data_IF_789776831168
#
_entry.id   IF_789776831168
#
_cell.length_a   1.000
_cell.length_b   1.000
_cell.length_c   1.000
_cell.angle_alpha   90.00
_cell.angle_beta   90.00
_cell.angle_gamma   90.00
#
_symmetry.space_group_name_H-M   'P 1'
#
loop_
_entity.id
_entity.type
_entity.pdbx_description
1 polymer ?
#
# COMPACT_ATOMS: atom_id res chain seq x y z
N UNK A 1 -41.90 -13.21 -11.38
CA UNK A 1 -40.94 -14.46 -11.64
C UNK A 1 -39.48 -13.90 -11.28
N UNK A 2 -39.29 -14.91 -9.97
CA UNK A 2 -37.93 -14.74 -9.43
C UNK A 2 -36.91 -14.65 -10.35
N UNK A 3 -36.08 -14.04 -10.91
CA UNK A 3 -35.37 -14.10 -11.92
C UNK A 3 -34.36 -15.07 -10.84
N UNK A 4 -34.09 -16.27 -11.87
CA UNK A 4 -32.98 -17.11 -11.22
C UNK A 4 -31.56 -16.80 -11.36
N UNK A 5 -31.24 -16.43 -9.92
CA UNK A 5 -29.62 -16.23 -9.62
C UNK A 5 -29.05 -16.90 -10.17
N UNK A 6 -28.91 -17.84 -11.04
CA UNK A 6 -27.80 -18.71 -11.73
C UNK A 6 -26.23 -18.39 -10.86
N UNK A 7 -26.02 -18.44 -9.66
CA UNK A 7 -24.49 -18.85 -9.67
C UNK A 7 -23.78 -19.27 -10.43
N UNK A 8 -23.05 -18.84 -11.04
CA UNK A 8 -22.12 -19.22 -11.99
C UNK A 8 -20.63 -19.43 -11.43
N UNK A 9 -19.90 -20.34 -10.59
CA UNK A 9 -18.50 -20.42 -9.68
C UNK A 9 -17.58 -20.48 -10.74
N UNK A 10 -16.74 -19.55 -10.54
CA UNK A 10 -15.47 -20.10 -10.67
C UNK A 10 -14.48 -20.69 -10.72
N UNK A 11 -14.16 -21.63 -10.42
CA UNK A 11 -13.09 -22.69 -9.83
C UNK A 11 -11.52 -22.62 -10.41
N UNK A 12 -11.71 -21.45 -11.25
CA UNK A 12 -9.80 -20.80 -11.51
C UNK A 12 -9.65 -19.93 -10.46
N UNK A 13 -11.39 -18.95 -10.37
CA UNK A 13 -10.52 -18.15 -9.79
C UNK A 13 -10.48 -18.68 -7.96
N UNK A 14 -11.27 -19.16 -7.49
CA UNK A 14 -10.91 -20.08 -6.27
C UNK A 14 -9.32 -20.09 -6.41
N UNK A 15 -8.77 -21.07 -7.08
CA UNK A 15 -7.50 -21.87 -7.23
C UNK A 15 -6.28 -20.65 -6.62
N UNK A 16 -6.63 -19.68 -8.05
CA UNK A 16 -6.09 -18.20 -7.81
C UNK A 16 -5.86 -17.91 -6.16
N UNK A 17 -7.11 -17.66 -5.86
CA UNK A 17 -6.87 -17.07 -4.29
C UNK A 17 -6.35 -17.99 -3.63
N UNK A 18 -6.35 -18.88 -3.52
CA UNK A 18 -5.53 -20.08 -2.42
C UNK A 18 -4.06 -19.63 -2.93
N UNK A 19 -3.67 -19.71 -4.00
CA UNK A 19 -2.14 -19.61 -4.34
C UNK A 19 -2.17 -17.79 -3.76
N UNK A 20 -3.01 -16.87 -4.12
CA UNK A 20 -2.77 -15.88 -3.49
C UNK A 20 -2.27 -15.77 -1.93
N UNK A 21 -2.99 -16.36 -1.23
CA UNK A 21 -2.35 -16.36 0.59
C UNK A 21 -3.98 -17.14 0.91
N UNK A 22 -5.34 -16.99 0.13
CA UNK A 22 -6.28 -17.48 0.89
C UNK A 22 -6.27 -19.40 1.35
N UNK A 23 -5.48 -19.89 1.50
CA UNK A 23 -5.14 -21.19 1.38
C UNK A 23 -6.51 -22.12 2.04
N UNK A 24 -6.64 -21.37 3.33
CA UNK A 24 -7.55 -21.81 4.34
C UNK A 24 -9.48 -21.33 4.27
N UNK A 25 -9.70 -21.18 2.87
CA UNK A 25 -10.80 -19.86 2.77
C UNK A 25 -11.65 -21.15 2.55
N UNK A 26 -11.32 -22.49 2.65
CA UNK A 26 -12.66 -23.71 2.44
C UNK A 26 -12.74 -24.18 3.33
N UNK A 27 -11.97 -24.02 4.72
CA UNK A 27 -12.61 -24.28 6.19
C UNK A 27 -13.68 -23.97 6.81
N UNK A 28 -14.07 -22.49 6.06
CA UNK A 28 -15.32 -21.79 6.77
C UNK A 28 -16.72 -22.63 6.69
N UNK A 29 -17.28 -22.44 7.44
CA UNK A 29 -18.66 -23.20 7.41
C UNK A 29 -19.72 -22.18 7.98
N UNK A 30 -19.24 -20.82 7.68
CA UNK A 30 -20.58 -19.59 7.72
C UNK A 30 -21.47 -19.50 9.17
N UNK A 31 -20.41 -19.72 10.24
CA UNK A 31 -21.20 -19.21 11.65
C UNK A 31 -20.89 -17.58 11.97
N UNK A 32 -20.19 -16.79 11.01
CA UNK A 32 -20.12 -15.58 11.45
C UNK A 32 -20.00 -15.48 12.89
N UNK A 33 -19.19 -15.23 13.90
CA UNK A 33 -18.40 -15.23 14.48
C UNK A 33 -17.45 -14.21 13.75
N UNK A 34 -16.85 -14.18 12.76
CA UNK A 34 -15.44 -13.08 11.95
C UNK A 34 -16.45 -11.71 11.66
N UNK A 35 -18.32 -11.86 11.65
CA UNK A 35 -18.99 -10.78 11.22
C UNK A 35 -19.25 -10.10 12.79
N UNK A 36 -19.30 -10.10 14.20
CA UNK A 36 -20.01 -10.20 15.23
C UNK A 36 -18.35 -9.52 15.55
N UNK A 37 -17.43 -10.47 15.65
CA UNK A 37 -15.68 -9.72 15.80
C UNK A 37 -15.21 -8.28 15.25
N UNK A 38 -15.90 -8.05 13.96
CA UNK A 38 -15.04 -6.70 13.50
C UNK A 38 -16.11 -5.55 13.85
N UNK A 39 -15.05 -4.90 15.16
CA UNK A 39 -15.53 -3.44 15.30
C UNK A 39 -16.43 -2.38 13.84
N UNK A 40 -15.62 -2.81 13.05
CA UNK A 40 -14.99 -1.39 11.97
C UNK A 40 -16.59 -1.80 10.87
N UNK A 41 -17.31 -3.10 10.82
CA UNK A 41 -17.86 -3.61 10.12
C UNK A 41 -19.46 -2.77 10.15
N UNK A 42 -20.09 -2.03 9.11
CA UNK A 42 -21.31 -1.76 9.18
C UNK A 42 -22.30 -2.73 9.50
N UNK A 43 -23.07 -2.05 10.63
CA UNK A 43 -24.51 -3.01 11.32
C UNK A 43 -25.36 -3.46 9.82
N UNK A 44 -25.61 -2.85 9.31
CA UNK A 44 -26.05 -3.50 8.15
C UNK A 44 -25.66 -3.97 7.09
N UNK A 45 -24.13 -4.23 6.73
CA UNK A 45 -23.30 -5.00 5.60
C UNK A 45 -22.75 -5.30 6.43
N UNK A 46 -22.97 -6.53 7.45
CA UNK A 46 -21.33 -7.07 7.93
C UNK A 46 -20.61 -7.76 7.51
N UNK A 47 -18.71 -7.78 7.32
CA UNK A 47 -18.03 -8.33 6.71
C UNK A 47 -17.25 -9.15 7.95
N UNK A 48 -16.36 -10.17 7.33
CA UNK A 48 -16.16 -10.94 6.07
C UNK A 48 -17.00 -11.74 5.80
N UNK A 49 -17.94 -12.30 6.83
CA UNK A 49 -18.91 -13.88 6.52
C UNK A 49 -19.28 -14.38 4.67
N UNK A 50 -19.75 -13.36 4.48
CA UNK A 50 -20.39 -13.33 3.14
C UNK A 50 -19.20 -13.16 2.09
N UNK A 51 -18.33 -12.30 2.51
CA UNK A 51 -16.95 -12.23 1.15
C UNK A 51 -16.31 -14.00 1.46
N UNK A 52 -16.86 -14.51 2.23
CA UNK A 52 -15.73 -16.01 2.80
C UNK A 52 -16.74 -17.11 1.92
N UNK A 53 -18.00 -17.16 1.54
CA UNK A 53 -18.59 -17.62 1.01
C UNK A 53 -18.68 -17.27 -0.27
N UNK A 54 -18.57 -16.36 -1.16
CA UNK A 54 -18.34 -15.90 -2.38
C UNK A 54 -17.10 -16.43 -2.86
N UNK A 55 -16.01 -16.07 -1.56
CA UNK A 55 -15.00 -16.69 -2.25
C UNK A 55 -14.77 -18.18 -2.31
N UNK A 56 -15.30 -18.98 -1.45
CA UNK A 56 -15.45 -20.33 -1.41
C UNK A 56 -16.51 -21.12 -3.14
N UNK A 57 -16.83 -19.81 -3.44
CA UNK A 57 -18.24 -20.45 -4.38
C UNK A 57 -17.34 -19.49 -5.86
N UNK A 58 -16.73 -19.10 -5.59
CA UNK A 58 -15.61 -18.68 -6.73
C UNK A 58 -16.44 -17.03 -7.72
N UNK A 59 -17.31 -16.65 -6.58
CA UNK A 59 -17.89 -15.55 -7.10
C UNK A 59 -17.41 -14.59 -7.39
N UNK A 60 -16.45 -14.62 -8.37
CA UNK A 60 -15.38 -13.42 -8.56
C UNK A 60 -16.07 -12.13 -8.99
N UNK A 61 -16.63 -11.98 -9.63
CA UNK A 61 -17.54 -10.34 -9.41
C UNK A 61 -18.08 -10.13 -8.30
N UNK A 62 -18.72 -10.57 -7.64
CA UNK A 62 -19.39 -10.15 -6.45
C UNK A 62 -18.18 -10.02 -5.55
N UNK A 63 -17.30 -10.36 -5.07
CA UNK A 63 -16.13 -10.34 -4.58
C UNK A 63 -15.19 -9.23 -4.75
N UNK A 64 -15.10 -9.00 -6.19
CA UNK A 64 -14.24 -8.02 -6.75
C UNK A 64 -14.38 -6.69 -6.35
N UNK A 65 -15.59 -7.16 -6.91
CA UNK A 65 -16.45 -5.60 -6.72
C UNK A 65 -17.18 -4.91 -5.18
N UNK A 66 -16.86 -5.91 -4.18
CA UNK A 66 -17.78 -5.40 -2.82
C UNK A 66 -16.39 -4.59 -2.24
N UNK A 67 -16.76 -3.23 -2.00
CA UNK A 67 -15.94 -2.34 -1.06
C UNK A 67 -15.48 -2.55 0.28
N UNK A 68 -16.32 -3.59 0.71
CA UNK A 68 -15.72 -4.16 1.94
C UNK A 68 -14.17 -4.62 2.29
N UNK A 69 -13.92 -5.51 1.24
CA UNK A 69 -12.39 -6.13 0.79
C UNK A 69 -11.58 -4.50 1.21
N UNK A 70 -12.04 -3.72 0.73
CA UNK A 70 -10.83 -2.29 1.33
C UNK A 70 -11.64 -1.51 2.00
N UNK A 71 -12.38 -1.79 2.98
CA UNK A 71 -13.22 -0.81 3.86
C UNK A 71 -12.20 -1.74 5.50
N UNK A 72 -12.38 -3.13 5.13
CA UNK A 72 -11.42 -3.92 6.29
C UNK A 72 -9.67 -3.40 6.84
N UNK A 73 -9.49 -3.31 7.56
CA UNK A 73 -8.15 -2.83 8.07
C UNK A 73 -7.32 -4.11 8.01
N UNK A 74 -7.52 -5.70 7.68
CA UNK A 74 -7.13 -6.47 7.87
C UNK A 74 -5.96 -6.69 9.07
N UNK A 75 -6.87 -6.79 10.33
CA UNK A 75 -6.36 -6.83 11.75
C UNK A 75 -6.52 -8.10 12.25
N UNK A 76 -7.15 -8.75 11.52
CA UNK A 76 -7.17 -10.33 11.94
C UNK A 76 -7.81 -10.70 13.20
N UNK A 77 -9.21 -9.67 14.21
CA UNK A 77 -9.04 -10.31 14.80
C UNK A 77 -10.52 -11.19 14.70
N UNK A 78 -11.08 -11.12 13.50
CA UNK A 78 -11.89 -12.39 12.48
C UNK A 78 -10.98 -13.70 12.32
N UNK A 79 -9.53 -13.58 12.22
CA UNK A 79 -9.03 -15.03 12.28
C UNK A 79 -8.97 -15.60 13.22
N UNK A 80 -7.71 -14.88 14.05
CA UNK A 80 -7.89 -15.28 15.74
C UNK A 80 -9.27 -15.75 16.28
N UNK A 81 -10.08 -15.22 16.03
CA UNK A 81 -11.52 -15.86 17.01
C UNK A 81 -12.34 -17.44 15.93
N UNK A 82 -11.54 -17.09 14.91
CA UNK A 82 -12.15 -18.12 13.87
C UNK A 82 -12.64 -19.70 14.25
N UNK A 83 -13.52 -20.06 14.41
CA UNK A 83 -13.20 -21.54 15.50
C UNK A 83 -12.89 -22.84 14.50
N UNK A 84 -12.70 -22.41 13.27
CA UNK A 84 -11.97 -23.44 12.06
C UNK A 84 -10.57 -23.08 11.52
N UNK A 85 -10.19 -22.09 12.40
CA UNK A 85 -8.75 -21.58 11.44
C UNK A 85 -9.16 -21.00 9.87
N UNK A 86 -10.00 -20.47 9.30
CA UNK A 86 -10.46 -20.52 7.93
C UNK A 86 -9.48 -18.93 7.25
N UNK A 87 -9.37 -18.02 8.72
CA UNK A 87 -8.66 -17.10 8.49
C UNK A 87 -9.16 -15.95 7.30
N UNK A 88 -10.42 -15.67 7.63
CA UNK A 88 -11.27 -14.68 6.93
C UNK A 88 -10.11 -13.14 6.35
N UNK A 89 -9.06 -12.62 7.53
CA UNK A 89 -8.45 -11.81 7.09
C UNK A 89 -7.65 -12.06 6.38
N UNK A 90 -6.84 -13.15 5.78
CA UNK A 90 -6.00 -13.35 4.85
C UNK A 90 -7.06 -13.63 3.27
N UNK A 91 -7.61 -14.12 3.51
CA UNK A 91 -8.59 -13.93 2.26
C UNK A 91 -9.05 -12.57 2.00
N UNK A 92 -9.12 -11.96 2.59
CA UNK A 92 -9.56 -10.30 1.94
C UNK A 92 -8.41 -9.87 1.53
N UNK A 93 -7.47 -10.00 2.09
CA UNK A 93 -5.84 -9.59 1.95
C UNK A 93 -6.25 -10.40 0.32
N UNK A 94 -5.83 -11.32 -0.18
CA UNK A 94 -5.65 -12.19 -1.02
C UNK A 94 -6.34 -11.77 -2.25
N UNK A 95 -7.87 -11.29 -1.44
CA UNK A 95 -8.89 -10.50 -2.58
C UNK A 95 -8.29 -9.24 -3.09
N UNK A 96 -7.76 -8.40 -2.32
CA UNK A 96 -7.28 -7.39 -2.71
C UNK A 96 -5.50 -7.21 -3.28
N UNK A 97 -5.30 -8.26 -3.50
CA UNK A 97 -4.34 -8.24 -4.41
C UNK A 97 -4.69 -8.80 -6.11
N UNK A 98 -5.96 -9.39 -6.15
CA UNK A 98 -6.26 -9.65 -7.14
C UNK A 98 -7.68 -8.24 -7.63
N UNK A 99 -8.09 -7.50 -6.98
CA UNK A 99 -8.54 -6.24 -6.96
C UNK A 99 -7.82 -5.36 -7.34
N UNK A 100 -6.39 -5.81 -6.97
CA UNK A 100 -5.52 -4.19 -7.58
C UNK A 100 -4.93 -4.99 -9.46
N UNK A 101 -4.84 -6.42 -9.39
CA UNK A 101 -3.99 -6.69 -10.25
C UNK A 101 -5.26 -6.28 -11.68
N UNK A 102 -6.63 -6.99 -11.47
CA UNK A 102 -7.92 -6.86 -12.08
C UNK A 102 -7.64 -5.59 -12.79
N UNK A 103 -7.28 -4.49 -11.74
CA UNK A 103 -7.80 -2.72 -12.45
C UNK A 103 -6.77 -2.29 -12.51
N UNK A 104 -5.81 -3.00 -12.55
CA UNK A 104 -4.10 -2.35 -12.86
C UNK A 104 -4.12 -1.68 -14.33
N UNK A 105 -3.68 -0.43 -14.85
CA UNK A 105 -3.65 -0.01 -15.87
C UNK A 105 -2.03 0.82 -16.14
N UNK A 106 -0.96 0.19 -16.63
CA UNK A 106 -1.34 -1.04 -18.21
C UNK A 106 -1.41 -2.70 -17.24
N UNK A 107 -2.32 -3.35 -17.15
CA UNK A 107 -2.41 -4.45 -16.76
C UNK A 107 -1.64 -5.91 -17.18
N UNK A 108 -0.04 -4.79 -17.19
CA UNK A 108 1.00 -6.16 -18.05
C UNK A 108 1.66 -5.80 -16.91
N UNK A 109 1.60 -5.04 -16.05
CA UNK A 109 2.50 -4.58 -15.14
C UNK A 109 1.91 -5.09 -13.88
N UNK A 110 0.69 -4.66 -13.35
CA UNK A 110 -0.08 -5.52 -12.78
C UNK A 110 0.54 -7.23 -12.34
N UNK A 111 0.49 -7.70 -13.65
CA UNK A 111 1.10 -9.27 -13.91
C UNK A 111 2.74 -9.98 -13.52
N UNK A 112 3.10 -8.43 -13.71
CA UNK A 112 4.79 -8.41 -13.66
C UNK A 112 4.98 -8.48 -12.02
N UNK A 113 4.38 -7.60 -11.50
CA UNK A 113 4.76 -7.05 -10.03
C UNK A 113 3.76 -8.37 -8.95
N UNK A 114 2.57 -8.54 -9.45
CA UNK A 114 2.14 -9.79 -8.16
C UNK A 114 2.00 -11.51 -8.47
N UNK A 115 2.98 -11.39 -9.72
CA UNK A 115 3.58 -13.05 -9.91
C UNK A 115 4.87 -13.56 -9.43
N UNK A 116 4.77 -14.43 -8.89
CA UNK A 116 5.86 -14.84 -8.13
C UNK A 116 7.21 -15.34 -9.11
N UNK A 117 6.94 -15.60 -9.75
CA UNK A 117 7.80 -16.13 -11.15
C UNK A 117 8.60 -15.06 -11.98
N UNK A 118 8.31 -13.57 -11.57
CA UNK A 118 8.72 -12.86 -12.64
C UNK A 118 9.09 -11.82 -11.87
N UNK A 119 9.70 -12.26 -10.46
CA UNK A 119 10.65 -11.24 -9.79
C UNK A 119 11.99 -10.87 -10.11
N UNK A 120 12.85 -11.41 -10.90
CA UNK A 120 13.96 -11.00 -11.21
C UNK A 120 14.03 -10.30 -12.36
N UNK A 121 12.67 -10.34 -13.50
CA UNK A 121 12.59 -9.39 -14.35
C UNK A 121 11.96 -7.87 -13.07
N UNK A 122 11.36 -7.96 -12.47
CA UNK A 122 10.57 -6.83 -11.70
C UNK A 122 12.16 -6.00 -11.28
N UNK A 123 13.04 -7.09 -10.48
CA UNK A 123 14.36 -5.96 -10.02
C UNK A 123 15.17 -5.74 -10.76
N UNK A 124 14.85 -6.69 -12.21
CA UNK A 124 16.23 -6.54 -13.19
C UNK A 124 16.01 -5.31 -13.63
N UNK A 125 14.67 -4.87 -14.17
CA UNK A 125 14.65 -3.68 -15.07
C UNK A 125 15.09 -2.22 -14.24
N UNK A 126 14.57 -1.94 -12.67
CA UNK A 126 15.14 -0.48 -12.41
C UNK A 126 16.82 -0.66 -11.71
N UNK A 127 17.52 -1.90 -11.74
CA UNK A 127 18.44 -2.05 -11.92
C UNK A 127 19.68 -1.70 -13.13
N UNK A 128 18.88 -2.43 -14.41
CA UNK A 128 19.25 -1.88 -15.47
C UNK A 128 19.31 -0.48 -16.01
N UNK A 129 18.34 0.13 -15.70
CA UNK A 129 17.80 1.49 -15.97
C UNK A 129 18.86 2.21 -15.11
N UNK A 130 19.03 2.13 -14.24
CA UNK A 130 19.97 2.47 -13.42
C UNK A 130 21.40 2.81 -13.78
N UNK A 131 21.89 1.24 -13.65
CA UNK A 131 22.94 0.83 -14.54
C UNK A 131 23.70 1.62 -16.06
N UNK A 132 22.54 1.27 -16.54
CA UNK A 132 22.28 2.40 -17.98
C UNK A 132 22.87 4.01 -17.55
N UNK A 133 22.30 4.38 -16.76
CA UNK A 133 22.50 5.48 -15.67
C UNK A 133 24.23 6.17 -15.43
N UNK A 134 24.34 4.98 -14.69
CA UNK A 134 25.91 5.18 -14.20
C UNK A 134 27.02 5.33 -15.41
N UNK A 135 26.80 3.97 -16.40
CA UNK A 135 27.53 3.51 -17.89
C UNK A 135 27.82 5.10 -18.33
N UNK A 136 26.44 5.44 -18.59
CA UNK A 136 26.64 6.87 -19.71
C UNK A 136 27.28 8.14 -18.39
N UNK A 137 27.28 7.65 -17.47
CA UNK A 137 27.97 9.11 -16.46
C UNK A 137 29.07 8.54 -16.43
N UNK A 138 29.51 7.65 -16.75
CA UNK A 138 31.29 7.55 -16.69
C UNK A 138 31.82 6.10 -16.21
N UNK A 139 30.88 5.01 -15.76
CA UNK A 139 31.24 4.10 -14.64
C UNK A 139 32.44 3.98 -13.99
N UNK A 140 32.91 4.90 -13.68
CA UNK A 140 34.15 5.48 -12.75
C UNK A 140 33.57 6.20 -11.24
N UNK A 141 34.02 5.87 -10.10
CA UNK A 141 34.39 6.85 -8.83
C UNK A 141 34.96 7.76 -8.76
N UNK A 142 34.63 9.42 -8.70
CA UNK A 142 35.06 10.69 -8.87
C UNK A 142 36.02 10.83 -7.98
N UNK A 143 37.41 11.36 -8.06
CA UNK A 143 38.70 11.43 -7.12
C UNK A 143 37.98 12.85 -6.52
N UNK A 144 38.19 12.84 -4.99
CA UNK A 144 37.83 14.45 -4.18
C UNK A 144 36.93 14.01 -3.35
N UNK A 145 36.14 15.58 -3.42
CA UNK A 145 34.97 14.71 -1.89
C UNK A 145 33.98 14.68 -2.88
N UNK A 146 33.25 13.96 -1.73
CA UNK A 146 31.84 13.26 -2.55
C UNK A 146 30.74 14.27 -2.50
N UNK A 147 30.63 14.06 -3.73
CA UNK A 147 29.82 14.95 -4.68
C UNK A 147 28.78 13.90 -5.53
N UNK A 148 27.55 13.44 -5.19
CA UNK A 148 26.88 13.10 -6.03
C UNK A 148 26.10 12.98 -7.90
N UNK A 149 26.10 14.31 -8.26
CA UNK A 149 25.66 14.89 -9.00
C UNK A 149 25.99 15.72 -9.79
N UNK A 150 26.25 15.46 -11.49
CA UNK A 150 27.13 16.21 -12.18
C UNK A 150 26.06 16.98 -13.42
N UNK A 151 26.48 17.92 -13.64
CA UNK A 151 25.33 18.14 -15.06
C UNK A 151 26.37 18.33 -16.47
N UNK A 152 27.52 17.37 -16.17
CA UNK A 152 28.38 16.95 -17.54
C UNK A 152 28.44 15.20 -17.13
N UNK A 153 28.48 14.98 -18.71
CA UNK A 153 28.54 13.85 -18.70
C UNK A 153 30.11 12.85 -18.86
N UNK A 154 29.98 11.94 -18.23
CA UNK A 154 31.77 11.22 -17.86
C UNK A 154 32.46 11.80 -16.37
N UNK A 155 31.82 11.96 -15.57
CA UNK A 155 32.88 12.95 -14.78
C UNK A 155 33.62 14.08 -15.13
N UNK A 156 33.00 15.96 -14.56
CA UNK A 156 33.95 16.66 -13.93
C UNK A 156 33.63 17.22 -12.94
N UNK A 157 33.93 16.24 -11.96
CA UNK A 157 33.36 16.84 -10.56
C UNK A 157 32.00 16.14 -9.76
N UNK A 158 31.06 15.21 -10.43
CA UNK A 158 30.22 14.37 -9.58
C UNK A 158 30.04 13.37 -9.96
N UNK A 159 29.58 12.64 -9.42
CA UNK A 159 29.26 10.74 -10.02
C UNK A 159 28.09 10.44 -10.68
N UNK A 160 27.03 11.15 -11.05
CA UNK A 160 25.83 11.17 -11.84
C UNK A 160 25.59 11.96 -12.46
N UNK A 161 25.48 11.52 -13.88
CA UNK A 161 25.01 12.78 -15.00
C UNK A 161 23.54 12.84 -14.52
N UNK A 162 23.20 14.13 -13.44
CA UNK A 162 21.61 14.63 -12.63
C UNK A 162 20.95 14.95 -14.38
N UNK A 163 20.91 15.15 -15.37
CA UNK A 163 19.77 15.61 -16.08
C UNK A 163 18.76 14.62 -16.44
N UNK A 164 19.80 13.30 -16.94
CA UNK A 164 19.22 12.11 -17.24
C UNK A 164 18.10 11.31 -16.19
N UNK A 165 19.08 11.53 -14.71
CA UNK A 165 18.49 10.95 -14.09
C UNK A 165 17.14 11.82 -13.84
N UNK A 166 17.31 13.28 -13.88
CA UNK A 166 15.95 14.07 -13.66
C UNK A 166 14.94 13.18 -14.51
N UNK A 167 14.99 13.52 -16.06
CA UNK A 167 14.50 12.94 -16.35
C UNK A 167 13.36 11.76 -16.55
N UNK A 168 14.14 10.94 -16.34
CA UNK A 168 14.10 9.01 -16.29
C UNK A 168 13.02 9.02 -14.88
N UNK A 169 13.59 9.62 -13.94
CA UNK A 169 13.01 9.53 -12.41
C UNK A 169 11.33 10.26 -12.40
N UNK A 170 11.38 11.44 -12.91
CA UNK A 170 10.08 12.29 -13.02
C UNK A 170 9.60 11.86 -14.23
N UNK A 171 9.86 11.28 -15.35
CA UNK A 171 8.82 10.24 -16.06
C UNK A 171 8.23 8.87 -15.33
N UNK A 172 9.03 8.51 -14.74
CA UNK A 172 8.99 6.90 -13.71
C UNK A 172 7.94 7.69 -12.63
N UNK A 173 8.10 9.00 -11.68
CA UNK A 173 6.71 9.29 -11.02
C UNK A 173 5.78 9.53 -11.91
N UNK A 174 5.61 10.36 -13.11
CA UNK A 174 4.55 10.77 -13.45
C UNK A 174 3.41 9.45 -14.57
N UNK A 175 4.70 8.80 -14.55
CA UNK A 175 3.54 6.85 -14.80
C UNK A 175 3.36 6.68 -13.61
N UNK A 176 4.43 6.36 -12.50
CA UNK A 176 3.14 5.59 -11.91
C UNK A 176 2.45 7.06 -11.07
N UNK A 177 2.13 8.15 -10.81
CA UNK A 177 0.90 8.44 -10.61
C UNK A 177 -0.31 8.28 -11.82
N UNK A 178 0.21 8.56 -13.24
CA UNK A 178 -1.06 8.57 -14.30
C UNK A 178 -1.60 6.97 -14.03
N UNK A 179 -0.71 5.98 -13.61
CA UNK A 179 -0.98 4.49 -14.17
C UNK A 179 -2.19 4.19 -12.32
N UNK A 180 -1.67 4.52 -11.36
CA UNK A 180 -2.82 4.69 -10.05
C UNK A 180 -3.74 5.51 -10.43
N UNK A 181 -3.88 6.73 -10.95
CA UNK A 181 -5.41 7.61 -11.48
C UNK A 181 -6.26 6.77 -12.75
N UNK A 182 -5.79 6.10 -13.47
CA UNK A 182 -6.38 5.36 -14.38
C UNK A 182 -6.88 3.83 -13.89
N UNK A 183 -6.03 3.32 -13.19
CA UNK A 183 -6.60 1.86 -12.14
C UNK A 183 -7.57 2.18 -11.28
N UNK A 184 -7.64 3.30 -10.63
CA UNK A 184 -8.68 3.97 -9.47
C UNK A 184 -9.74 4.03 -10.09
N UNK A 185 -9.75 4.79 -11.37
CA UNK A 185 -10.85 5.22 -12.55
C UNK A 185 -11.91 3.89 -12.79
N UNK A 186 -10.74 2.93 -13.04
CA UNK A 186 -11.67 1.04 -13.44
C UNK A 186 -12.16 0.92 -12.21
N UNK A 187 -11.49 0.79 -11.23
CA UNK A 187 -11.98 0.18 -9.82
C UNK A 187 -13.27 1.36 -9.47
N UNK A 188 -13.41 2.39 -9.64
CA UNK A 188 -14.78 3.13 -9.85
C UNK A 188 -15.40 2.44 -10.50
N UNK A 189 -15.14 2.53 -11.87
CA UNK A 189 -16.62 2.22 -12.37
C UNK A 189 -16.95 0.52 -12.23
N UNK A 190 -15.90 -0.10 -11.84
CA UNK A 190 -16.20 -1.45 -11.02
C UNK A 190 -16.89 -1.39 -9.67
N UNK A 191 -16.88 -0.33 -9.00
CA UNK A 191 -18.11 0.10 -7.68
C UNK A 191 -19.30 0.45 -8.31
N UNK A 192 -19.87 1.04 -9.33
CA UNK A 192 -20.82 1.67 -9.60
C UNK A 192 -21.48 0.47 -10.59
N UNK A 193 -20.99 -0.78 -11.33
CA UNK A 193 -21.80 -1.46 -11.63
C UNK A 193 -22.48 -2.56 -10.65
N UNK A 194 -21.78 -2.57 -9.76
CA UNK A 194 -21.90 -3.33 -8.79
C UNK A 194 -23.04 -2.82 -7.61
N UNK A 195 -23.71 -2.18 -7.95
CA UNK A 195 -24.64 -1.43 -7.02
C UNK A 195 -26.28 -2.11 -7.32
N UNK A 196 -26.26 -2.61 -6.80
CA UNK A 196 -27.84 -3.77 -6.57
C UNK A 196 -29.04 -3.19 -5.86
N UNK A 197 -28.53 -2.22 -5.00
CA UNK A 197 -29.79 -1.45 -4.49
C UNK A 197 -30.13 0.02 -4.69
N UNK A 198 -31.06 0.12 -5.08
CA UNK A 198 -31.04 1.56 -5.39
C UNK A 198 -31.19 2.50 -3.85
N UNK A 199 -30.27 2.50 -3.26
CA UNK A 199 -30.00 3.76 -2.36
C UNK A 199 -29.50 5.22 -3.09
N UNK A 200 -29.95 5.53 -4.44
CA UNK A 200 -29.64 6.66 -5.25
C UNK A 200 -30.75 7.44 -4.19
N UNK A 201 -30.11 8.29 -3.09
CA UNK A 201 -30.78 9.12 -2.44
C UNK A 201 -30.40 9.76 -1.01
N UNK A 202 -29.49 9.21 -0.20
CA UNK A 202 -29.24 8.98 0.93
C UNK A 202 -27.79 9.84 1.07
N UNK A 203 -26.64 9.48 0.31
CA UNK A 203 -25.52 9.38 0.36
C UNK A 203 -24.93 11.35 0.19
N UNK A 204 -23.66 11.31 0.31
CA UNK A 204 -23.42 13.11 -0.04
C UNK A 204 -22.60 12.85 -1.01
N UNK A 205 -22.47 14.02 -1.59
CA UNK A 205 -21.81 14.48 -2.69
C UNK A 205 -20.64 13.76 -2.82
N UNK A 206 -19.45 13.56 -3.90
CA UNK A 206 -18.42 13.00 -3.72
C UNK A 206 -17.50 13.51 -3.35
N UNK A 207 -17.29 14.97 -3.55
CA UNK A 207 -16.22 15.88 -2.68
C UNK A 207 -16.82 15.60 -1.43
N UNK A 208 -17.34 16.20 -0.71
CA UNK A 208 -17.62 16.00 0.65
C UNK A 208 -17.14 14.59 0.90
N UNK A 209 -17.83 13.56 0.45
CA UNK A 209 -17.65 12.14 1.06
C UNK A 209 -15.58 11.93 1.01
N UNK A 210 -15.22 12.30 -0.13
CA UNK A 210 -13.35 12.35 -0.40
C UNK A 210 -12.96 13.03 1.07
N UNK A 211 -13.33 13.99 0.97
CA UNK A 211 -12.66 15.18 2.26
C UNK A 211 -12.97 14.48 3.62
N UNK A 212 -13.85 13.63 4.17
CA UNK A 212 -14.65 13.21 5.25
C UNK A 212 -13.65 11.44 4.98
N UNK A 213 -13.62 11.44 3.97
CA UNK A 213 -12.37 9.78 4.02
C UNK A 213 -11.24 10.09 4.37
N UNK A 214 -10.84 11.51 3.65
CA UNK A 214 -9.01 11.86 4.25
C UNK A 214 -9.21 12.32 5.42
N UNK A 215 -9.80 12.49 6.44
CA UNK A 215 -10.14 13.19 7.42
C UNK A 215 -10.32 11.74 8.59
N UNK A 216 -10.76 10.42 8.07
CA UNK A 216 -10.48 9.33 8.52
C UNK A 216 -9.59 8.49 8.58
N UNK A 217 -8.71 8.65 6.87
CA UNK A 217 -7.53 7.89 7.03
C UNK A 217 -6.45 8.77 7.71
N UNK A 218 -6.51 9.83 7.25
CA UNK A 218 -4.72 10.49 8.17
C UNK A 218 -4.54 9.71 9.63
N UNK A 219 -5.62 10.08 10.14
CA UNK A 219 -5.07 9.83 11.52
C UNK A 219 -5.06 8.63 11.75
N UNK A 220 -5.80 7.82 10.64
CA UNK A 220 -5.86 6.13 11.72
C UNK A 220 -7.16 6.06 12.29
N UNK A 221 -8.11 6.99 12.62
CA UNK A 221 -8.81 6.41 13.91
C UNK A 221 -9.40 5.22 13.52
N UNK A 222 -10.09 4.97 12.59
CA UNK A 222 -10.66 3.40 13.19
C UNK A 222 -9.96 2.21 12.66
N UNK A 223 -8.42 2.23 12.59
CA UNK A 223 -7.64 1.15 12.82
C UNK A 223 -7.20 0.91 14.23
N UNK A 224 -7.62 2.45 14.95
CA UNK A 224 -7.02 2.21 16.64
C UNK A 224 -8.03 1.01 17.31
N UNK A 225 -9.43 1.10 16.65
CA UNK A 225 -10.16 0.15 17.39
C UNK A 225 -10.01 -1.42 17.00
N UNK A 226 -8.72 -2.26 15.68
CA UNK A 226 -8.47 -3.20 16.20
C UNK A 226 -7.02 -3.50 16.48
N UNK A 227 -7.90 -4.66 18.02
CA UNK A 227 -7.38 -4.75 18.91
C UNK A 227 -5.72 -5.94 18.95
N UNK A 228 -6.22 -6.79 18.39
CA UNK A 228 -5.62 -8.17 18.62
C UNK A 228 -4.59 -7.88 17.65
N UNK A 229 -3.60 -6.56 17.03
CA UNK A 229 -2.73 -5.66 16.48
C UNK A 229 -2.39 -4.76 16.27
N UNK A 230 -2.63 -3.96 17.88
CA UNK A 230 -2.36 -2.65 18.14
C UNK A 230 -0.78 -2.08 17.92
N UNK A 231 0.39 -2.78 18.34
CA UNK A 231 2.29 -2.96 17.68
C UNK A 231 1.50 -2.59 16.32
N UNK A 232 0.93 -2.86 15.28
CA UNK A 232 0.76 -2.90 13.90
C UNK A 232 0.38 -1.21 13.53
N UNK A 233 -0.46 -0.98 14.32
CA UNK A 233 -1.34 0.34 14.27
C UNK A 233 -0.18 1.40 14.40
N UNK A 234 0.90 1.11 15.40
CA UNK A 234 2.14 2.18 16.02
C UNK A 234 2.85 1.89 14.99
N UNK A 235 3.45 0.79 14.85
CA UNK A 235 4.49 0.45 13.59
C UNK A 235 4.11 0.98 11.90
N UNK A 236 2.79 1.13 11.54
CA UNK A 236 2.14 1.69 10.33
C UNK A 236 2.15 3.36 10.31
N UNK A 237 1.95 3.58 11.79
CA UNK A 237 1.68 5.14 11.70
C UNK A 237 3.21 5.77 11.35
N UNK A 238 4.07 5.05 12.55
CA UNK A 238 5.26 5.80 11.86
C UNK A 238 5.78 5.55 10.69
N UNK A 239 5.73 4.18 10.14
CA UNK A 239 6.06 3.98 8.77
C UNK A 239 5.45 5.15 7.66
N UNK A 240 4.18 5.19 7.97
CA UNK A 240 3.10 6.34 7.29
C UNK A 240 3.48 7.97 7.30
N UNK A 241 3.91 8.49 8.54
CA UNK A 241 4.20 9.72 8.63
C UNK A 241 5.80 9.69 8.45
N UNK A 242 6.49 8.68 8.68
CA UNK A 242 7.82 8.48 8.40
C UNK A 242 8.12 9.01 6.90
N UNK A 243 7.27 8.09 5.88
CA UNK A 243 7.03 8.62 4.68
C UNK A 243 6.96 9.39 3.90
N UNK A 244 6.12 10.22 4.27
CA UNK A 244 5.05 11.42 4.10
C UNK A 244 6.40 12.03 4.50
N UNK A 245 6.80 12.54 5.53
CA UNK A 245 7.56 13.76 5.78
C UNK A 245 9.57 13.59 4.77
N UNK A 246 9.48 11.84 4.43
CA UNK A 246 10.47 12.08 3.96
C UNK A 246 10.02 12.52 1.84
N UNK A 247 8.92 11.84 1.65
CA UNK A 247 8.48 12.61 0.20
C UNK A 247 8.47 13.79 0.41
N UNK A 248 7.50 14.91 2.01
CA UNK A 248 7.52 16.19 1.50
C UNK A 248 8.86 16.82 1.64
N UNK A 249 9.78 16.29 2.56
CA UNK A 249 11.09 16.97 2.13
C UNK A 249 11.85 16.77 0.51
N UNK A 250 11.83 15.64 0.57
CA UNK A 250 12.35 15.57 -1.05
C UNK A 250 11.39 16.44 -2.37
N UNK A 251 10.57 16.22 -2.29
CA UNK A 251 9.39 17.58 -2.88
C UNK A 251 9.83 18.51 -2.78
N UNK A 252 10.15 19.08 -1.29
CA UNK A 252 10.72 20.59 -1.20
C UNK A 252 11.50 20.79 -1.71
N UNK A 253 12.68 20.52 -1.57
CA UNK A 253 14.21 20.34 -2.09
C UNK A 253 14.08 19.78 -3.59
N UNK A 254 13.24 19.37 -4.11
CA UNK A 254 13.63 19.03 -5.59
C UNK A 254 12.80 20.48 -5.95
N UNK A 255 11.79 21.24 -6.36
CA UNK A 255 10.84 22.21 -6.01
C UNK A 255 12.20 23.44 -6.08
N UNK A 256 12.56 23.41 -4.60
CA UNK A 256 13.73 24.47 -4.97
C UNK A 256 15.14 24.38 -5.86
N UNK A 257 15.57 23.43 -5.77
CA UNK A 257 16.25 23.32 -6.95
C UNK A 257 16.21 23.45 -8.50
N UNK A 258 14.98 22.60 -8.41
CA UNK A 258 14.59 22.32 -10.16
C UNK A 258 13.68 23.61 -10.47
N UNK A 259 13.05 24.18 -9.95
CA UNK A 259 11.89 25.33 -10.26
C UNK A 259 12.72 26.44 -9.89
N UNK A 260 12.87 27.03 -8.63
CA UNK A 260 13.39 28.39 -7.86
C UNK A 260 15.06 28.39 -8.34
N UNK A 261 15.82 27.26 -8.70
CA UNK A 261 17.18 27.35 -8.93
C UNK A 261 18.07 27.52 -7.23
N UNK A 262 17.22 27.49 -6.16
CA UNK A 262 18.13 27.91 -5.30
C UNK A 262 19.05 26.08 -4.83
N UNK A 263 20.07 26.92 -4.42
CA UNK A 263 21.25 25.75 -3.97
C UNK A 263 20.48 25.27 -2.63
N UNK A 264 20.37 23.92 -2.51
CA UNK A 264 19.98 23.24 -0.66
C UNK A 264 21.20 23.47 0.30
N UNK A 265 20.73 24.64 1.56
CA UNK A 265 21.31 24.56 2.56
C UNK A 265 22.33 23.48 3.41
N UNK A 266 23.50 23.63 2.80
CA UNK A 266 24.58 22.75 3.58
C UNK A 266 24.58 21.47 2.66
N UNK A 267 25.82 20.80 2.25
CA UNK A 267 25.66 19.59 1.84
C UNK A 267 26.08 18.19 2.69
N UNK A 268 26.93 18.79 3.60
CA UNK A 268 27.65 18.21 4.91
C UNK A 268 27.18 18.04 6.29
N UNK A 269 26.41 16.67 6.70
CA UNK A 269 26.43 16.69 8.04
C UNK A 269 24.88 16.07 8.18
N UNK A 270 24.63 15.86 9.74
CA UNK A 270 22.96 15.89 9.81
C UNK A 270 22.38 17.26 9.71
N UNK A 271 23.44 18.78 9.30
CA UNK A 271 22.61 19.79 9.61
C UNK A 271 22.00 20.50 10.54
N UNK A 272 22.05 21.67 10.76
CA UNK A 272 20.95 22.48 11.97
C UNK A 272 19.87 22.80 10.77
N UNK A 273 19.46 22.19 9.73
CA UNK A 273 18.69 23.32 9.01
C UNK A 273 17.28 22.20 8.89
N UNK A 274 16.01 23.34 9.23
CA UNK A 274 14.83 22.49 9.51
C UNK A 274 14.31 21.61 8.82
N UNK A 275 14.67 21.40 7.09
CA UNK A 275 14.53 20.49 6.47
C UNK A 275 15.44 18.86 6.58
N UNK A 276 16.46 19.07 6.97
CA UNK A 276 17.58 18.35 7.22
C UNK A 276 16.76 17.05 8.35
N UNK A 277 16.43 17.91 9.64
CA UNK A 277 15.93 17.14 10.96
C UNK A 277 14.52 17.16 10.65
N UNK A 278 14.16 17.32 9.87
CA UNK A 278 12.84 16.75 9.15
C UNK A 278 13.01 15.61 8.52
N UNK A 279 14.06 15.82 7.58
CA UNK A 279 14.15 14.48 6.87
C UNK A 279 14.89 13.37 7.81
N UNK A 280 16.05 13.67 8.47
CA UNK A 280 16.39 12.23 9.57
C UNK A 280 15.42 11.64 10.29
N UNK A 281 14.91 12.60 11.03
CA UNK A 281 13.39 11.79 11.73
C UNK A 281 12.42 11.79 11.18
N UNK A 282 11.81 11.81 9.81
CA UNK A 282 11.44 11.06 9.02
C UNK A 282 11.92 9.54 8.88
N UNK A 283 13.49 9.67 8.38
CA UNK A 283 14.05 8.84 7.88
C UNK A 283 13.83 7.21 8.90
N UNK A 284 14.20 7.86 10.69
CA UNK A 284 14.19 7.42 12.29
C UNK A 284 13.13 6.42 11.75
N UNK A 285 11.72 7.53 11.78
CA UNK A 285 10.58 6.57 12.08
C UNK A 285 9.64 5.92 10.95
N UNK A 286 10.85 6.14 9.91
CA UNK A 286 10.32 4.78 8.75
C UNK A 286 10.49 3.37 8.61
N UNK A 287 12.11 4.02 9.06
CA UNK A 287 12.73 2.07 9.14
C UNK A 287 12.51 1.86 10.35
N UNK A 288 12.37 2.29 11.32
CA UNK A 288 11.76 1.88 12.63
C UNK A 288 10.70 1.09 12.60
N UNK A 289 9.48 2.20 12.14
CA UNK A 289 8.02 1.61 11.85
C UNK A 289 7.93 0.06 10.85
N UNK A 290 8.68 0.05 9.81
CA UNK A 290 9.39 -1.10 8.91
C UNK A 290 9.85 -2.46 9.58
N UNK A 291 11.00 -1.92 10.13
CA UNK A 291 11.69 -2.51 11.38
C UNK A 291 10.96 -3.69 12.41
N UNK A 292 9.94 -2.88 12.84
CA UNK A 292 8.72 -3.03 13.82
C UNK A 292 8.33 -4.59 12.82
N UNK A 293 7.38 -3.48 11.70
CA UNK A 293 6.89 -4.59 11.01
C UNK A 293 7.39 -6.05 10.28
N UNK A 294 8.59 -5.81 10.06
CA UNK A 294 9.80 -7.19 9.48
C UNK A 294 9.75 -7.97 10.92
N UNK A 295 9.93 -7.74 11.58
CA UNK A 295 10.26 -8.77 13.10
C UNK A 295 9.19 -9.37 13.30
N UNK A 296 7.83 -8.98 13.34
CA UNK A 296 6.79 -9.33 13.83
C UNK A 296 6.07 -10.72 13.02
N UNK A 297 6.19 -9.93 11.61
CA UNK A 297 6.24 -10.79 10.35
C UNK A 297 6.93 -12.47 10.37
N UNK A 298 8.22 -12.13 11.16
CA UNK A 298 9.07 -13.27 11.57
C UNK A 298 8.48 -14.01 12.63
N UNK A 299 8.32 -13.38 13.82
CA UNK A 299 8.17 -13.69 15.11
C UNK A 299 6.77 -14.30 15.95
N UNK A 300 5.61 -13.71 15.30
CA UNK A 300 4.46 -13.58 15.60
C UNK A 300 3.23 -13.98 14.25
N UNK A 301 3.51 -15.01 13.53
CA UNK A 301 2.79 -15.01 12.18
C UNK A 301 1.54 -15.53 12.39
N UNK A 302 0.68 -15.87 13.61
CA UNK A 302 -0.29 -16.19 14.21
C UNK A 302 -1.56 -15.08 14.26
N UNK A 303 -0.70 -14.19 14.39
CA UNK A 303 -1.38 -12.82 14.46
C UNK A 303 -1.56 -12.01 13.34
N UNK A 304 -0.04 -12.06 12.77
CA UNK A 304 -0.16 -10.98 11.20
C UNK A 304 -0.52 -11.96 10.27
N UNK A 305 -1.07 -13.38 10.42
CA UNK A 305 -1.63 -13.61 9.02
C UNK A 305 -0.75 -14.26 8.27
N UNK A 306 -0.67 -15.30 7.23
CA UNK A 306 0.37 -15.65 6.28
C UNK A 306 0.48 -14.75 5.43
N UNK A 307 2.11 -14.84 4.58
CA UNK A 307 3.04 -13.57 4.05
C UNK A 307 3.07 -14.56 2.72
N UNK A 308 1.92 -13.14 1.87
CA UNK A 308 2.32 -13.91 0.27
C UNK A 308 3.94 -13.31 -0.13
N UNK A 309 3.86 -13.22 -1.84
CA UNK A 309 5.04 -12.92 -2.83
C UNK A 309 4.55 -11.46 -2.91
N UNK A 310 3.40 -11.14 -2.78
CA UNK A 310 3.53 -9.69 -2.89
C UNK A 310 3.83 -8.71 -1.18
N UNK A 311 3.39 -9.41 -0.72
CA UNK A 311 3.60 -8.50 0.88
C UNK A 311 5.13 -8.85 0.45
N UNK A 312 6.26 -9.87 0.48
CA UNK A 312 7.64 -9.85 0.92
C UNK A 312 7.91 -9.15 -0.07
N UNK A 313 7.79 -8.97 -1.90
CA UNK A 313 8.24 -7.98 -2.88
C UNK A 313 8.49 -6.56 -2.53
N UNK A 314 7.04 -6.00 -2.35
CA UNK A 314 6.86 -4.81 -1.63
C UNK A 314 7.33 -4.43 0.02
N UNK A 315 7.82 -5.39 0.97
CA UNK A 315 8.64 -5.09 1.88
C UNK A 315 10.19 -4.78 1.19
N UNK A 316 10.53 -6.03 0.35
CA UNK A 316 11.98 -5.67 -0.31
C UNK A 316 12.46 -4.31 -0.70
N UNK A 317 11.47 -3.84 -1.78
CA UNK A 317 11.43 -2.64 -1.96
C UNK A 317 11.25 -1.51 -1.47
N UNK A 318 10.41 -1.29 -0.14
CA UNK A 318 9.93 -0.20 0.74
C UNK A 318 11.70 -0.18 1.70
N UNK A 319 11.76 -1.57 2.59
CA UNK A 319 12.73 -1.50 3.41
C UNK A 319 14.31 -1.35 2.60
N UNK A 320 14.19 -1.90 1.57
CA UNK A 320 15.14 -1.80 0.79
C UNK A 320 15.69 -0.28 0.36
N UNK A 321 14.50 0.22 -0.08
CA UNK A 321 14.74 1.84 -0.03
C UNK A 321 15.18 2.70 1.25
N UNK A 322 14.20 2.54 1.78
CA UNK A 322 14.50 3.13 3.49
C UNK A 322 16.06 2.91 4.38
N UNK A 323 16.24 1.70 4.16
CA UNK A 323 17.65 1.74 4.85
C UNK A 323 18.51 1.76 3.55
N UNK A 324 18.88 1.69 2.78
CA UNK A 324 20.05 2.27 1.52
C UNK A 324 20.24 3.39 1.74
N UNK A 325 18.85 4.28 1.73
CA UNK A 325 19.20 5.61 1.64
C UNK A 325 19.78 6.51 3.19
N UNK A 326 19.22 5.39 4.48
CA UNK A 326 20.09 5.75 5.69
C UNK A 326 21.37 5.32 5.50
N UNK A 327 21.84 4.41 5.02
CA UNK A 327 23.06 3.97 4.58
C UNK A 327 23.83 4.69 4.17
N UNK A 328 23.55 5.20 3.15
CA UNK A 328 24.16 6.46 2.15
C UNK A 328 24.57 7.38 2.99
N UNK A 329 23.62 7.91 3.40
CA UNK A 329 24.32 8.97 4.38
C UNK A 329 24.87 8.64 5.72
N UNK A 330 25.13 7.51 6.04
CA UNK A 330 26.09 7.27 7.18
C UNK A 330 27.49 7.05 6.41
N UNK A 331 27.72 6.12 5.17
CA UNK A 331 28.42 5.98 4.45
C UNK A 331 29.13 7.41 4.18
N UNK A 332 28.58 8.19 3.83
CA UNK A 332 29.01 9.95 3.42
C UNK A 332 29.55 10.40 4.57
N UNK A 333 28.89 10.48 5.65
CA UNK A 333 29.71 11.08 7.03
C UNK A 333 31.05 10.57 7.28
N UNK A 334 31.34 8.98 6.98
CA UNK A 334 32.40 8.63 7.66
C UNK A 334 33.75 8.73 6.20
N UNK A 335 33.18 9.55 5.50
CA UNK A 335 34.26 9.40 4.02
C UNK A 335 33.68 8.76 3.44
N UNK A 336 33.40 7.15 3.33
CA UNK A 336 34.15 6.31 2.98
C UNK A 336 33.18 6.28 1.37
N UNK A 337 34.10 7.08 -0.14
CA UNK A 337 33.57 7.20 -1.08
C UNK A 337 33.03 6.13 -1.98
N UNK A 338 33.60 4.88 -1.53
CA UNK A 338 33.35 3.90 -2.70
C UNK A 338 32.45 3.19 -2.18
N UNK A 339 31.82 3.07 -0.61
CA UNK A 339 30.75 2.35 0.08
C UNK A 339 29.74 3.16 -0.56
N UNK A 340 29.74 5.03 -0.42
CA UNK A 340 29.12 6.03 -0.35
C UNK A 340 28.48 5.70 -1.85
N UNK A 341 29.25 6.38 -3.24
CA UNK A 341 28.52 6.05 -4.26
C UNK A 341 27.97 4.48 -5.31
N UNK A 342 28.35 3.32 -4.19
CA UNK A 342 27.90 2.04 -4.58
C UNK A 342 26.27 2.31 -3.41
N UNK A 343 26.30 2.52 -2.62
CA UNK A 343 24.89 2.39 -1.46
C UNK A 343 23.79 3.76 -2.38
N UNK A 344 23.96 5.11 -2.53
CA UNK A 344 23.54 5.32 -3.49
C UNK A 344 22.99 5.14 -4.82
N UNK A 345 24.05 4.23 -5.86
CA UNK A 345 23.38 3.51 -6.83
C UNK A 345 22.31 2.11 -6.20
N UNK A 346 22.49 1.66 -5.36
CA UNK A 346 21.42 0.99 -4.81
C UNK A 346 20.29 1.64 -4.52
N UNK A 347 20.48 2.48 -3.54
CA UNK A 347 19.20 3.37 -3.20
C UNK A 347 18.32 3.64 -4.40
N UNK A 348 18.67 4.43 -5.67
CA UNK A 348 18.13 4.74 -7.23
C UNK A 348 17.44 3.95 -7.58
N UNK A 349 18.54 2.31 -7.23
CA UNK A 349 17.42 0.94 -7.98
C UNK A 349 16.31 0.97 -7.52
N UNK A 350 16.12 0.64 -5.96
CA UNK A 350 15.10 0.83 -5.21
C UNK A 350 13.87 2.11 -4.92
N UNK A 351 14.24 3.10 -5.63
CA UNK A 351 13.69 4.42 -5.66
C UNK A 351 13.19 4.07 -7.18
N UNK A 352 13.88 3.82 -7.83
CA UNK A 352 12.98 3.85 -9.22
C UNK A 352 12.43 2.76 -9.12
N UNK A 353 12.28 1.44 -8.17
CA UNK A 353 11.51 0.80 -8.56
C UNK A 353 9.98 0.69 -7.69
N UNK A 354 10.35 1.50 -6.80
CA UNK A 354 9.22 1.71 -6.18
C UNK A 354 8.17 2.97 -6.84
N UNK A 355 8.98 3.86 -7.67
CA UNK A 355 7.94 5.08 -8.36
C UNK A 355 7.01 4.17 -9.76
N UNK A 356 8.12 2.87 -10.26
CA UNK A 356 7.35 2.45 -11.42
C UNK A 356 6.48 1.34 -10.82
N UNK A 357 6.26 0.79 -9.57
CA UNK A 357 5.60 -0.32 -9.19
C UNK A 357 4.67 0.12 -7.59
N UNK A 358 4.69 0.98 -7.48
CA UNK A 358 3.73 2.11 -6.23
C UNK A 358 1.83 1.49 -7.28
N UNK A 359 1.82 1.72 -8.12
CA UNK A 359 0.30 1.18 -8.26
C UNK A 359 -0.30 -0.09 -8.58
N UNK A 360 1.16 -0.87 -8.64
CA UNK A 360 0.76 -2.06 -9.01
C UNK A 360 1.00 -2.99 -8.10
N UNK A 361 1.68 -2.24 -6.61
CA UNK A 361 1.87 -2.88 -5.17
C UNK A 361 0.77 -3.11 -4.33
N UNK A 362 1.40 -3.27 -3.02
CA UNK A 362 0.61 -3.31 -2.16
C UNK A 362 0.66 -1.82 -0.96
N UNK A 363 1.47 -0.93 -1.89
CA UNK A 363 1.23 0.77 -1.73
C UNK A 363 -0.29 1.41 -2.69
N UNK A 364 -0.44 0.97 -3.60
CA UNK A 364 -1.66 0.90 -4.26
C UNK A 364 -3.13 1.32 -2.96
N UNK A 365 -3.14 0.55 -1.90
CA UNK A 365 -4.09 0.51 -0.95
C UNK A 365 -4.63 1.52 -0.47
N UNK A 366 -3.41 2.91 -0.43
CA UNK A 366 -4.02 4.31 -0.26
C UNK A 366 -5.20 4.59 -0.53
N UNK A 367 -4.55 4.25 -2.44
CA UNK A 367 -6.43 5.05 -2.91
C UNK A 367 -6.75 4.46 -3.30
N UNK A 368 -6.96 2.83 -3.44
CA UNK A 368 -7.90 1.82 -3.60
C UNK A 368 -9.04 2.26 -2.22
N UNK A 369 -8.49 2.11 -1.05
CA UNK A 369 -9.20 2.14 0.29
C UNK A 369 -9.77 3.70 0.34
N UNK A 370 -9.03 4.65 -0.09
CA UNK A 370 -9.84 6.29 0.00
C UNK A 370 -10.72 6.19 -0.91
N UNK A 371 -10.95 5.44 -2.21
CA UNK A 371 -11.79 5.08 -3.46
C UNK A 371 -13.00 4.59 -3.07
N UNK A 372 -13.13 3.40 -1.82
CA UNK A 372 -13.48 2.64 -1.70
C UNK A 372 -14.53 3.41 -0.47
N UNK A 373 -13.83 4.07 0.55
CA UNK A 373 -14.50 4.87 1.92
C UNK A 373 -15.43 6.29 1.10
N UNK A 374 -15.17 6.40 0.28
CA UNK A 374 -15.76 7.63 -0.36
C UNK A 374 -16.70 7.35 -1.04
N UNK A 375 -16.66 6.31 -1.74
CA UNK A 375 -17.91 5.71 -2.76
C UNK A 375 -18.62 5.28 -1.60
N UNK A 376 -18.60 4.58 -0.81
CA UNK A 376 -18.89 4.18 0.06
C UNK A 376 -19.91 5.10 1.04
N UNK A 377 -19.67 5.93 1.54
CA UNK A 377 -20.22 7.63 2.03
C UNK A 377 -20.73 7.92 1.11
N UNK A 378 -20.63 8.05 -0.35
CA UNK A 378 -21.69 8.84 -1.07
C UNK A 378 -23.16 7.99 -1.59
N UNK A 379 -22.93 6.74 -1.25
CA UNK A 379 -24.05 6.09 -1.14
C UNK A 379 -24.73 5.58 -0.39
N UNK A 380 -24.07 6.51 0.83
CA UNK A 380 -25.23 6.08 2.43
C UNK A 380 -24.82 4.58 3.03
N UNK A 381 -23.65 3.74 1.93
CA UNK A 381 -23.60 2.10 2.89
C UNK A 381 -23.19 2.41 4.32
N UNK A 382 -22.46 3.36 4.30
CA UNK A 382 -22.27 3.29 6.19
C UNK A 382 -23.05 4.08 7.20
N UNK A 383 -24.31 4.80 6.25
CA UNK A 383 -25.33 5.25 6.95
C UNK A 383 -26.48 4.23 7.66
N UNK A 384 -26.26 4.01 9.11
CA UNK A 384 -27.72 3.19 9.58
C UNK A 384 -28.92 3.95 8.90
N UNK A 385 -29.50 2.73 7.81
CA UNK A 385 -30.95 2.80 7.45
C UNK A 385 -31.51 3.05 8.87
N UNK A 386 -32.99 3.77 9.02
CA UNK A 386 -33.45 3.49 10.05
C UNK A 386 -33.93 2.02 10.62
N UNK A 387 -33.73 1.77 11.68
CA UNK A 387 -34.10 0.29 12.40
C UNK A 387 -35.72 0.25 11.86
N UNK A 388 -35.52 -0.81 10.95
CA UNK A 388 -36.95 -1.09 11.38
C UNK A 388 -38.11 -0.93 12.24
N UNK A 389 -39.24 -0.06 12.02
CA UNK A 389 -39.97 0.60 13.08
C UNK A 389 -40.42 -0.43 14.06
N UNK A 390 -40.34 -1.90 13.93
CA UNK A 390 -40.38 -3.10 14.38
C UNK A 390 -39.32 -3.69 15.59
N UNK A 391 -38.34 -3.44 15.08
CA UNK A 391 -36.81 -4.10 15.60
C UNK A 391 -36.30 -3.38 16.98
N UNK A 392 -36.59 -3.98 18.04
CA UNK A 392 -36.42 -3.88 18.91
C UNK A 392 -34.82 -4.38 19.53
N UNK A 393 -33.65 -3.63 19.88
CA UNK A 393 -32.83 -4.76 19.76
C UNK A 393 -32.61 -5.20 20.78
N UNK A 394 -31.84 -6.32 20.67
CA UNK A 394 -31.72 -6.95 22.63
C UNK A 394 -31.07 -6.39 23.29
N UNK A 395 -32.18 -6.17 24.32
CA UNK A 395 -31.36 -5.61 25.63
C UNK A 395 -30.46 -5.75 25.87
N UNK A 396 -28.96 -4.85 26.08
CA UNK A 396 -27.48 -5.53 26.24
C UNK A 396 -27.83 -6.06 27.55
N UNK A 397 -27.73 -7.01 27.57
CA UNK A 397 -27.34 -7.96 28.92
C UNK A 397 -26.34 -6.94 29.79
N UNK A 398 -26.78 -6.56 30.91
CA UNK A 398 -26.31 -6.09 32.13
C UNK A 398 -25.30 -7.16 32.60
N UNK A 399 -24.07 -6.83 32.85
CA UNK A 399 -23.09 -7.77 33.09
C UNK A 399 -23.64 -7.30 34.57
N UNK A 400 -24.24 -8.87 35.12
CA UNK A 400 -24.35 -9.19 36.22
C UNK A 400 -22.57 -9.50 36.77
N UNK A 401 -22.68 -8.52 37.61
CA UNK A 401 -21.66 -8.38 38.66
C UNK A 401 -20.49 -8.96 38.10
#
# INVERSE_FOLDING_TARGET
MANDIIAEPDLQFTKDLISAGAGDLKKCYQCATCSVACRIAPDNSPYPRKEMIWAQWGLKDRLLNDPDVWLCHQCNDCSTQCPRGANPGDVLKAVRKMNIQENSWPSFLGKLVGTPGMFVLAVGIPIAVVLFIVYISGWAFPSGPIKYSSHSIAHPDGFIYLPLLQVIFTAALVFGAVSLIMSLKSYWKQLESSNPVGISGSGTPFVPSLIESLQEILPHTTFKECEANNIRYAAHLLAFWGMMGLFVTTAIVAFNYDILGLKPPSQNGPGTVPIKILGNASAISFVLGLAIMLVRRLTTPDQTGTSAYFDWFFLFVIFGAGASGLLTELSRWTGLVGATYTLYTIHLMFVLGLLLYLPFSKFAHLGYRTVAIAWSKSVGRNKSLPVAPNYIPPVKAETAE
#
